data_IF_048645818909
#
_entry.id   IF_048645818909
#
_cell.length_a   1.000
_cell.length_b   1.000
_cell.length_c   1.000
_cell.angle_alpha   90.00
_cell.angle_beta   90.00
_cell.angle_gamma   90.00
#
_symmetry.space_group_name_H-M   'P 1'
#
loop_
_entity.id
_entity.type
_entity.pdbx_description
1 polymer ?
#
# COMPACT_ATOMS: atom_id res chain seq x y z
N UNK A 1 0.82 13.98 22.81
CA UNK A 1 -0.48 12.25 23.15
C UNK A 1 0.60 11.27 22.57
N UNK A 2 1.51 10.56 23.29
CA UNK A 2 1.89 9.73 22.70
C UNK A 2 1.25 7.59 22.80
N UNK A 3 0.87 7.04 21.83
CA UNK A 3 0.12 6.23 21.37
C UNK A 3 0.60 5.00 21.34
N UNK A 4 1.07 4.07 21.30
CA UNK A 4 1.90 3.16 21.44
C UNK A 4 0.99 1.38 21.05
N UNK A 5 1.68 0.74 20.11
CA UNK A 5 0.97 -0.42 19.94
C UNK A 5 0.18 -0.97 21.44
N UNK A 6 0.74 -1.04 22.22
CA UNK A 6 0.23 -2.14 23.66
C UNK A 6 -0.82 -0.83 24.36
N UNK A 7 -1.16 0.09 23.86
CA UNK A 7 -2.29 1.43 24.62
C UNK A 7 -2.91 1.63 23.81
N UNK A 8 -4.45 1.33 24.50
CA UNK A 8 -5.88 1.88 23.85
C UNK A 8 -5.51 3.36 24.23
N UNK A 9 -6.34 3.75 22.88
CA UNK A 9 -6.89 5.21 22.74
C UNK A 9 -8.14 5.63 23.60
N UNK A 10 -7.04 6.23 25.13
CA UNK A 10 -8.33 6.85 25.65
C UNK A 10 -9.40 7.97 24.92
N UNK A 11 -10.49 7.39 24.95
CA UNK A 11 -11.50 8.63 23.81
C UNK A 11 -12.58 9.15 25.00
N UNK A 12 -12.61 10.30 26.14
CA UNK A 12 -13.48 10.86 26.81
C UNK A 12 -13.57 9.83 28.10
N UNK A 13 -11.94 9.74 28.95
CA UNK A 13 -12.14 8.83 29.98
C UNK A 13 -12.70 7.31 29.76
N UNK A 14 -12.50 6.80 28.46
CA UNK A 14 -13.23 5.55 28.06
C UNK A 14 -12.13 5.06 27.21
N UNK A 15 -11.68 3.70 27.40
CA UNK A 15 -10.60 3.10 26.46
C UNK A 15 -11.49 2.67 25.25
N UNK A 16 -10.65 2.84 24.54
CA UNK A 16 -11.19 2.43 23.16
C UNK A 16 -10.29 1.67 22.41
N UNK A 17 -10.58 0.74 22.37
CA UNK A 17 -9.66 -1.14 21.72
C UNK A 17 -9.57 -0.54 20.20
N UNK A 18 -9.03 -0.34 19.50
CA UNK A 18 -9.49 -0.11 18.08
C UNK A 18 -8.41 -1.73 17.36
N UNK A 19 -9.85 -2.34 17.33
CA UNK A 19 -9.45 -3.46 16.46
C UNK A 19 -9.11 -3.68 15.05
N UNK A 20 -8.28 -2.45 15.04
CA UNK A 20 -7.87 -2.66 13.09
C UNK A 20 -6.21 -3.08 13.06
N UNK A 21 -6.29 -4.26 12.08
CA UNK A 21 -5.19 -4.88 11.73
C UNK A 21 -4.04 -3.59 10.96
N UNK A 22 -4.72 -2.45 10.74
CA UNK A 22 -3.53 -1.43 10.02
C UNK A 22 -3.24 -0.20 11.24
N UNK A 23 -3.31 -0.59 12.45
CA UNK A 23 -2.66 0.18 13.80
C UNK A 23 -1.41 -0.49 13.90
N UNK A 24 -0.53 -0.92 13.17
CA UNK A 24 0.44 -1.89 13.43
C UNK A 24 1.88 -0.71 13.03
N UNK A 25 1.74 0.94 13.29
CA UNK A 25 2.82 1.87 13.92
C UNK A 25 2.97 1.88 14.99
N UNK A 26 3.92 1.26 15.50
CA UNK A 26 4.15 1.16 17.03
C UNK A 26 4.02 2.79 17.87
N UNK A 27 4.32 3.41 17.14
CA UNK A 27 4.81 4.80 17.97
C UNK A 27 4.01 6.27 17.15
N UNK A 28 3.27 6.75 17.71
CA UNK A 28 2.51 7.93 17.01
C UNK A 28 2.70 8.85 17.75
N UNK A 29 3.50 10.00 18.00
CA UNK A 29 3.29 11.41 18.59
C UNK A 29 2.82 12.13 17.95
N UNK A 30 1.67 12.89 18.77
CA UNK A 30 1.21 14.47 18.31
C UNK A 30 1.59 15.60 19.50
N UNK A 31 1.64 16.14 18.96
CA UNK A 31 1.88 17.76 19.41
C UNK A 31 0.40 18.62 18.63
N UNK A 32 -0.12 19.27 19.62
CA UNK A 32 -1.19 20.42 18.93
C UNK A 32 -0.94 21.69 19.94
N UNK A 33 -0.88 22.77 18.66
CA UNK A 33 -0.72 24.09 19.36
C UNK A 33 -2.23 24.59 19.05
N UNK A 34 -2.74 25.28 20.03
CA UNK A 34 -4.27 25.75 20.47
C UNK A 34 -4.37 26.99 20.38
N UNK A 35 -5.11 27.48 19.86
CA UNK A 35 -5.36 29.37 19.90
C UNK A 35 -5.47 29.35 21.25
N UNK A 36 -4.93 30.16 22.07
CA UNK A 36 -5.49 31.07 23.36
C UNK A 36 -6.72 32.03 23.42
N UNK A 37 -6.96 32.49 21.55
CA UNK A 37 -8.22 33.25 21.43
C UNK A 37 -9.43 32.71 21.15
N UNK A 38 -9.41 31.45 21.17
CA UNK A 38 -10.71 30.61 20.43
C UNK A 38 -10.64 29.67 20.88
N UNK A 39 -9.62 28.73 21.44
CA UNK A 39 -9.42 27.84 22.09
C UNK A 39 -9.26 26.35 20.94
N UNK A 40 -8.94 26.65 19.63
CA UNK A 40 -9.17 25.54 18.33
C UNK A 40 -7.64 25.87 17.81
N UNK A 41 -7.47 24.41 17.81
CA UNK A 41 -6.11 23.95 17.55
C UNK A 41 -6.27 24.43 15.88
N UNK A 42 -4.96 25.04 16.03
CA UNK A 42 -4.67 25.81 14.74
C UNK A 42 -2.96 25.02 14.20
N UNK A 43 -2.75 24.27 14.57
CA UNK A 43 -1.03 22.86 14.08
C UNK A 43 -1.20 21.62 14.60
N UNK A 44 -1.48 20.76 14.33
CA UNK A 44 -1.10 19.68 14.82
C UNK A 44 0.06 18.80 13.60
N UNK A 45 0.88 18.27 13.98
CA UNK A 45 2.22 17.81 14.12
C UNK A 45 2.36 16.48 14.20
N UNK A 46 2.24 15.55 13.49
CA UNK A 46 2.24 13.85 14.13
C UNK A 46 3.59 13.35 13.68
N UNK A 47 3.95 12.81 14.08
CA UNK A 47 5.26 12.31 14.32
C UNK A 47 5.42 10.27 14.36
N UNK A 48 5.56 9.39 13.17
CA UNK A 48 5.51 8.45 13.21
C UNK A 48 7.07 8.01 12.72
N UNK A 49 7.38 6.79 12.95
CA UNK A 49 8.85 6.59 12.77
C UNK A 49 9.28 6.49 11.11
N UNK A 50 8.30 6.73 10.53
CA UNK A 50 8.63 6.64 9.04
C UNK A 50 8.23 7.85 7.98
N UNK A 51 7.23 8.63 9.24
CA UNK A 51 7.07 9.70 8.57
C UNK A 51 6.42 11.00 9.23
N UNK A 52 6.74 12.44 9.20
CA UNK A 52 6.44 13.19 9.91
C UNK A 52 5.42 14.37 9.62
N UNK A 53 4.11 14.74 9.38
CA UNK A 53 3.31 15.47 8.78
C UNK A 53 2.52 16.31 9.99
N UNK A 54 2.49 17.48 8.93
CA UNK A 54 2.20 18.86 10.07
C UNK A 54 1.06 19.49 8.81
N UNK A 55 0.14 19.95 9.63
CA UNK A 55 -1.24 20.26 8.94
C UNK A 55 -1.35 21.56 10.29
N UNK A 56 -1.53 22.79 9.52
CA UNK A 56 -2.23 23.80 9.96
C UNK A 56 -3.24 24.64 9.13
N UNK A 57 -3.89 24.99 10.22
CA UNK A 57 -5.70 26.10 9.80
C UNK A 57 -4.81 27.55 9.85
N UNK A 58 -5.22 28.30 8.57
CA UNK A 58 -5.11 29.96 8.55
C UNK A 58 -6.11 30.39 8.39
N UNK A 59 -6.53 31.60 8.88
CA UNK A 59 -7.74 32.73 8.57
C UNK A 59 -9.25 31.69 8.86
N UNK A 60 -9.41 31.46 10.31
CA UNK A 60 -10.29 30.07 10.72
C UNK A 60 -11.47 31.38 11.22
N UNK A 61 -12.61 31.31 10.77
CA UNK A 61 -13.91 32.01 10.73
C UNK A 61 -15.08 31.17 11.49
N UNK A 62 -15.30 31.53 12.71
CA UNK A 62 -16.29 31.11 13.38
C UNK A 62 -17.48 31.33 13.40
N UNK A 63 -18.65 30.48 13.19
CA UNK A 63 -19.71 30.76 12.64
C UNK A 63 -20.31 32.24 11.53
N UNK A 64 -19.32 32.09 10.64
CA UNK A 64 -19.85 32.91 9.99
C UNK A 64 -19.94 32.87 8.66
N UNK A 65 -19.71 31.43 8.09
CA UNK A 65 -20.46 31.18 6.87
C UNK A 65 -21.45 29.75 7.36
N UNK A 66 -22.36 29.65 6.47
CA UNK A 66 -23.37 28.72 6.54
C UNK A 66 -22.86 27.28 5.61
N UNK A 67 -22.92 26.28 5.38
CA UNK A 67 -22.89 24.95 4.54
C UNK A 67 -23.13 25.51 3.38
N UNK A 68 -24.75 25.85 3.29
CA UNK A 68 -25.34 26.18 2.56
C UNK A 68 -25.24 27.13 1.73
N UNK A 69 -24.01 28.05 1.80
CA UNK A 69 -23.01 29.05 0.89
C UNK A 69 -22.07 28.41 0.20
N UNK A 70 -21.29 27.25 0.53
CA UNK A 70 -19.96 26.50 0.69
C UNK A 70 -21.05 25.93 -1.28
N UNK A 71 -20.02 26.51 -2.19
CA UNK A 71 -20.02 26.05 -3.17
C UNK A 71 -17.91 25.26 -3.97
N UNK A 72 -18.56 24.00 -4.07
CA UNK A 72 -17.19 23.55 -4.65
C UNK A 72 -15.91 24.10 -5.68
N UNK A 73 -17.10 24.72 -6.40
CA UNK A 73 -16.20 25.91 -7.80
C UNK A 73 -15.69 27.04 -6.90
N UNK A 74 -15.63 27.16 -5.75
CA UNK A 74 -15.30 28.43 -5.09
C UNK A 74 -13.74 27.99 -4.33
N UNK A 75 -13.53 26.34 -4.51
CA UNK A 75 -12.03 25.97 -3.43
C UNK A 75 -11.49 25.13 -4.39
N UNK A 76 -11.68 24.98 -5.52
CA UNK A 76 -11.40 24.09 -6.06
C UNK A 76 -10.33 24.77 -7.50
N UNK A 77 -9.17 24.27 -8.16
CA UNK A 77 -8.72 24.88 -9.53
C UNK A 77 -10.20 24.39 -10.41
N UNK A 78 -9.94 25.41 -11.86
CA UNK A 78 -11.03 25.14 -12.50
C UNK A 78 -10.62 23.67 -13.74
N UNK A 79 -9.46 23.16 -13.48
CA UNK A 79 -9.09 21.83 -13.99
C UNK A 79 -9.30 20.63 -13.37
N UNK A 80 -9.60 20.85 -12.10
CA UNK A 80 -10.23 19.98 -11.08
C UNK A 80 -11.45 19.40 -11.78
N UNK A 81 -11.75 18.03 -11.71
CA UNK A 81 -12.73 17.18 -11.99
C UNK A 81 -13.49 16.80 -10.49
N UNK A 82 -14.90 17.19 -10.99
CA UNK A 82 -15.57 17.16 -9.41
C UNK A 82 -16.36 15.74 -9.43
N UNK A 83 -16.15 14.84 -8.72
CA UNK A 83 -16.86 13.64 -9.42
C UNK A 83 -18.13 13.11 -8.22
N UNK A 84 -18.62 12.52 -8.05
CA UNK A 84 -19.43 12.10 -7.22
C UNK A 84 -19.37 10.89 -6.26
N UNK A 85 -19.30 10.53 -5.56
CA UNK A 85 -19.16 9.42 -4.57
C UNK A 85 -19.37 8.19 -5.29
N UNK A 86 -18.87 7.28 -5.33
CA UNK A 86 -19.56 6.10 -6.15
C UNK A 86 -18.77 5.91 -7.66
N UNK A 87 -18.90 7.17 -8.44
CA UNK A 87 -18.41 7.22 -9.91
C UNK A 87 -16.88 6.58 -9.71
N UNK A 88 -16.94 5.13 -10.24
CA UNK A 88 -15.81 4.36 -10.70
C UNK A 88 -15.09 5.38 -11.61
N UNK A 89 -13.54 5.65 -11.01
CA UNK A 89 -12.17 6.33 -11.73
C UNK A 89 -11.81 5.27 -12.60
N UNK A 90 -11.98 5.43 -13.90
CA UNK A 90 -11.61 4.71 -15.21
C UNK A 90 -10.10 4.64 -14.48
N UNK A 91 -9.33 2.97 -14.81
CA UNK A 91 -8.53 2.85 -14.32
C UNK A 91 -7.82 3.06 -15.65
N UNK A 92 -6.43 3.66 -15.11
CA UNK A 92 -6.06 3.89 -16.79
C UNK A 92 -5.36 2.19 -16.91
N UNK A 93 -6.15 1.42 -18.06
CA UNK A 93 -5.84 -0.01 -18.45
C UNK A 93 -4.26 0.80 -19.08
N UNK A 94 -2.92 -0.14 -18.02
CA UNK A 94 -1.67 -0.31 -18.45
C UNK A 94 -1.72 -0.90 -19.39
N UNK A 95 -0.88 0.16 -20.25
CA UNK A 95 -0.21 -0.13 -21.36
C UNK A 95 0.76 -1.18 -21.18
N UNK A 96 1.20 -2.06 -20.31
CA UNK A 96 1.77 -3.02 -20.26
C UNK A 96 1.65 -4.16 -20.22
N UNK A 97 0.24 -4.32 -20.27
CA UNK A 97 -0.23 -6.02 -20.57
C UNK A 97 0.12 -6.30 -22.36
N UNK A 98 0.47 -7.42 -22.40
CA UNK A 98 0.97 -7.94 -23.59
C UNK A 98 2.43 -7.65 -23.83
N UNK A 99 3.10 -7.01 -22.97
CA UNK A 99 4.87 -6.47 -23.00
C UNK A 99 5.37 -7.83 -22.09
N UNK A 100 6.82 -7.61 -22.59
CA UNK A 100 7.74 -8.48 -21.57
C UNK A 100 7.70 -7.19 -20.72
N UNK A 101 7.82 -7.52 -19.63
CA UNK A 101 8.17 -7.31 -18.28
C UNK A 101 9.90 -6.63 -18.25
N UNK A 102 9.75 -5.86 -17.61
CA UNK A 102 11.12 -5.01 -17.29
C UNK A 102 12.13 -6.07 -16.31
N UNK A 103 13.46 -6.19 -16.95
CA UNK A 103 14.29 -7.06 -16.06
C UNK A 103 14.83 -6.39 -14.76
N UNK A 104 14.99 -6.82 -13.62
CA UNK A 104 15.32 -5.97 -12.59
C UNK A 104 16.11 -6.93 -11.49
N UNK A 105 16.69 -6.57 -11.02
CA UNK A 105 17.68 -7.22 -9.91
C UNK A 105 17.80 -6.08 -9.07
N UNK A 106 17.80 -7.27 -7.49
CA UNK A 106 17.01 -6.24 -6.38
C UNK A 106 17.38 -7.03 -5.58
N UNK A 107 17.55 -6.43 -4.01
CA UNK A 107 18.34 -7.23 -3.04
C UNK A 107 16.91 -7.32 -2.15
N UNK A 108 17.37 -8.58 -1.40
CA UNK A 108 16.31 -9.39 -0.22
C UNK A 108 16.90 -8.98 1.00
N UNK A 109 15.91 -9.65 1.94
CA UNK A 109 16.20 -9.27 3.32
C UNK A 109 17.24 -9.72 3.91
N UNK A 110 18.55 -10.70 3.06
CA UNK A 110 19.61 -10.76 3.32
C UNK A 110 20.92 -10.22 2.51
N UNK A 111 20.56 -9.11 1.65
CA UNK A 111 20.98 -8.37 1.01
C UNK A 111 21.75 -9.06 -0.29
N UNK A 112 21.11 -9.83 -0.79
CA UNK A 112 21.53 -11.12 -1.75
C UNK A 112 20.57 -10.47 -2.88
N UNK A 113 21.47 -10.49 -4.20
CA UNK A 113 20.71 -9.85 -5.47
C UNK A 113 19.98 -11.07 -6.08
N UNK A 114 18.76 -10.38 -5.95
CA UNK A 114 17.39 -11.28 -6.92
C UNK A 114 16.87 -10.81 -7.90
N UNK A 115 17.30 -11.67 -8.98
CA UNK A 115 16.95 -11.02 -10.20
C UNK A 115 15.41 -11.59 -10.91
N UNK A 116 14.96 -10.93 -11.72
CA UNK A 116 13.77 -11.58 -12.56
C UNK A 116 14.16 -12.91 -13.49
N UNK A 117 14.94 -12.87 -13.72
CA UNK A 117 15.83 -14.28 -14.73
C UNK A 117 16.00 -15.48 -13.45
N UNK A 118 15.75 -15.72 -12.16
CA UNK A 118 16.24 -16.18 -11.32
C UNK A 118 14.66 -17.35 -11.53
N UNK A 119 13.52 -16.62 -11.80
CA UNK A 119 12.02 -17.14 -11.44
C UNK A 119 11.79 -18.04 -12.80
N UNK A 120 11.62 -19.60 -12.41
CA UNK A 120 11.88 -20.29 -13.65
C UNK A 120 10.24 -20.95 -13.73
N UNK A 121 9.54 -20.47 -12.95
CA UNK A 121 8.09 -20.82 -12.52
C UNK A 121 7.49 -21.10 -14.12
N UNK A 122 6.51 -21.67 -14.67
CA UNK A 122 5.41 -21.31 -15.53
C UNK A 122 4.99 -19.72 -15.32
N UNK A 123 4.08 -19.68 -14.30
CA UNK A 123 3.46 -18.23 -14.06
C UNK A 123 4.10 -17.49 -12.82
N UNK A 124 4.80 -16.79 -13.09
CA UNK A 124 5.42 -15.61 -12.23
C UNK A 124 4.19 -14.52 -11.34
N UNK A 125 3.78 -14.49 -10.17
CA UNK A 125 3.25 -13.29 -9.51
C UNK A 125 3.83 -12.25 -8.96
N UNK A 126 3.66 -11.18 -9.29
CA UNK A 126 4.83 -9.82 -8.98
C UNK A 126 4.08 -8.91 -8.02
N UNK A 127 4.35 -8.67 -6.53
CA UNK A 127 3.42 -7.53 -6.21
C UNK A 127 4.29 -6.68 -5.77
N UNK A 128 3.56 -5.39 -6.05
CA UNK A 128 4.28 -4.06 -5.94
C UNK A 128 3.82 -4.17 -4.30
N UNK A 129 4.48 -3.95 -3.57
CA UNK A 129 3.65 -3.77 -2.22
C UNK A 129 4.39 -2.68 -0.90
N UNK A 130 3.70 -2.27 0.02
CA UNK A 130 4.83 -1.37 1.08
C UNK A 130 4.33 -1.92 2.64
N UNK A 131 5.36 -1.87 3.07
CA UNK A 131 5.92 -1.97 4.56
C UNK A 131 4.77 -1.41 5.67
N UNK A 132 3.52 -1.54 6.10
CA UNK A 132 3.15 -0.61 6.62
C UNK A 132 1.85 0.10 5.79
N UNK A 133 1.59 -0.68 4.48
CA UNK A 133 0.11 -0.30 3.48
C UNK A 133 -0.75 -1.49 3.95
N UNK A 134 -1.92 -0.85 4.49
CA UNK A 134 -3.05 -2.00 4.90
C UNK A 134 -3.98 -2.89 4.14
N UNK A 135 -3.86 -2.89 2.99
CA UNK A 135 -4.60 -3.68 1.76
C UNK A 135 -3.54 -4.66 1.40
N UNK A 136 -1.98 -4.28 1.27
CA UNK A 136 -0.87 -5.07 1.18
C UNK A 136 -0.55 -6.05 2.83
N UNK A 137 -1.03 -6.16 3.80
CA UNK A 137 -0.99 -6.89 4.78
C UNK A 137 -2.18 -7.85 4.50
N UNK A 138 -3.45 -7.08 4.50
CA UNK A 138 -4.63 -8.09 3.84
C UNK A 138 -4.24 -9.35 3.07
N UNK A 139 -3.56 -8.71 2.18
CA UNK A 139 -2.96 -9.92 0.66
C UNK A 139 -2.22 -10.68 1.06
N UNK A 140 -1.61 -10.86 2.40
CA UNK A 140 -0.10 -11.42 2.90
C UNK A 140 -0.85 -13.31 3.18
N UNK A 141 -2.08 -13.40 3.52
CA UNK A 141 -2.87 -15.00 4.09
C UNK A 141 -2.94 -15.64 2.48
N UNK A 142 -3.12 -14.61 1.29
CA UNK A 142 -3.48 -15.38 0.35
C UNK A 142 -2.43 -15.63 -0.47
N UNK A 143 -1.49 -15.11 -0.24
CA UNK A 143 -0.28 -15.08 -1.15
C UNK A 143 -0.03 -16.40 -0.76
N UNK A 144 0.56 -16.61 0.71
CA UNK A 144 1.10 -17.67 1.54
C UNK A 144 0.08 -19.14 1.52
N UNK A 145 -1.12 -18.86 1.15
CA UNK A 145 -1.89 -19.80 0.46
C UNK A 145 -1.35 -20.59 -0.95
N UNK A 146 -1.32 -19.47 -1.99
CA UNK A 146 -1.48 -19.92 -2.97
C UNK A 146 0.25 -20.03 -3.52
N UNK A 147 1.09 -19.51 -2.75
CA UNK A 147 2.24 -19.71 -3.02
C UNK A 147 2.44 -21.95 -2.57
N UNK A 148 1.82 -21.54 -1.59
CA UNK A 148 1.48 -23.37 -0.59
C UNK A 148 0.71 -24.08 -1.67
N UNK A 149 -0.19 -23.88 -2.34
CA UNK A 149 -1.10 -24.48 -3.41
C UNK A 149 -0.24 -24.85 -4.79
N UNK A 150 0.47 -24.34 -4.76
CA UNK A 150 1.39 -24.38 -6.52
C UNK A 150 2.32 -24.90 -6.22
N UNK A 151 3.13 -26.11 -6.90
CA UNK A 151 4.38 -26.47 -7.15
C UNK A 151 5.04 -24.84 -7.55
N UNK A 152 6.17 -24.71 -7.44
CA UNK A 152 7.57 -23.74 -7.62
C UNK A 152 7.57 -23.79 -9.20
N UNK A 153 7.58 -24.66 -10.06
CA UNK A 153 7.71 -25.07 -11.63
C UNK A 153 6.30 -24.28 -12.28
N UNK A 154 5.29 -24.50 -11.55
CA UNK A 154 4.23 -23.16 -11.81
C UNK A 154 3.76 -22.18 -11.52
N UNK A 155 4.11 -21.94 -10.22
CA UNK A 155 3.77 -20.76 -9.65
C UNK A 155 5.05 -20.30 -8.73
N UNK A 156 5.82 -19.04 -9.04
CA UNK A 156 6.15 -18.59 -7.73
C UNK A 156 5.89 -17.13 -7.44
N UNK A 157 6.42 -16.76 -6.64
CA UNK A 157 5.74 -15.13 -6.45
C UNK A 157 6.87 -14.07 -5.70
N UNK A 158 6.62 -13.10 -5.83
CA UNK A 158 7.92 -12.25 -5.46
C UNK A 158 7.01 -10.87 -4.95
N UNK A 159 7.51 -10.34 -4.08
CA UNK A 159 6.77 -8.99 -3.70
C UNK A 159 8.31 -8.43 -3.64
N UNK A 160 7.78 -6.97 -4.10
CA UNK A 160 8.81 -5.47 -4.35
C UNK A 160 8.12 -4.56 -3.62
N UNK A 161 9.22 -4.08 -2.25
CA UNK A 161 8.69 -2.98 -1.53
C UNK A 161 9.03 -2.06 -1.72
N UNK A 162 8.33 -0.85 -2.00
CA UNK A 162 8.40 0.15 -2.94
C UNK A 162 8.60 1.18 -2.34
N UNK A 163 8.65 1.01 -0.83
CA UNK A 163 8.58 2.28 0.18
C UNK A 163 10.14 2.49 0.58
N UNK A 164 11.39 1.67 -0.18
CA UNK A 164 12.68 1.74 0.02
C UNK A 164 12.88 1.24 1.33
N UNK A 165 12.09 0.44 1.97
CA UNK A 165 12.66 -0.03 3.62
C UNK A 165 14.29 -1.06 3.71
N UNK A 166 14.84 -0.35 4.50
CA UNK A 166 16.21 -1.40 4.95
C UNK A 166 15.64 -3.15 4.97
N UNK A 167 16.71 -3.73 4.71
CA UNK A 167 16.85 -5.29 4.74
C UNK A 167 16.36 -5.72 6.31
N UNK A 168 16.73 -5.34 7.32
CA UNK A 168 16.34 -5.19 8.53
C UNK A 168 14.40 -5.44 8.57
N UNK A 169 14.86 -4.19 8.17
CA UNK A 169 12.99 -4.50 7.97
C UNK A 169 11.69 -5.36 7.18
N UNK A 170 12.77 -5.93 5.93
CA UNK A 170 12.20 -6.55 5.63
C UNK A 170 12.26 -7.63 6.23
N UNK A 171 13.28 -7.99 7.08
CA UNK A 171 13.36 -9.67 7.80
C UNK A 171 12.33 -9.62 8.62
N UNK A 172 12.26 -8.23 9.23
CA UNK A 172 11.19 -8.32 10.61
C UNK A 172 9.35 -8.89 10.13
N UNK A 173 9.16 -7.79 8.86
CA UNK A 173 7.96 -7.90 8.13
C UNK A 173 7.81 -9.65 7.75
N UNK A 174 8.42 -10.24 6.82
CA UNK A 174 8.64 -12.14 6.84
C UNK A 174 8.58 -13.02 7.82
N UNK A 175 9.39 -12.42 9.64
CA UNK A 175 8.96 -13.09 10.54
C UNK A 175 7.45 -12.69 11.37
N UNK A 176 7.55 -11.50 11.65
CA UNK A 176 5.98 -10.95 11.67
C UNK A 176 4.49 -11.66 11.23
N UNK A 177 4.90 -11.89 9.87
CA UNK A 177 4.05 -11.72 9.09
C UNK A 177 3.81 -13.41 8.53
N UNK A 178 4.77 -14.35 8.63
CA UNK A 178 5.37 -15.33 8.41
C UNK A 178 5.25 -16.07 6.57
N UNK A 179 6.03 -14.71 6.24
CA UNK A 179 5.73 -14.56 4.83
C UNK A 179 6.53 -15.74 4.28
N UNK A 180 5.90 -16.82 3.09
CA UNK A 180 6.94 -18.09 2.60
C UNK A 180 7.17 -17.35 1.10
N UNK A 181 7.04 -16.37 0.84
CA UNK A 181 7.54 -15.68 -0.56
C UNK A 181 8.37 -14.92 -0.60
N UNK A 182 9.31 -14.66 -1.51
CA UNK A 182 10.32 -13.35 -1.97
C UNK A 182 10.21 -12.39 -1.79
N UNK A 183 10.51 -11.68 -1.09
CA UNK A 183 10.59 -10.37 -0.47
C UNK A 183 11.42 -9.66 -1.07
N UNK A 184 11.74 -8.51 -1.55
CA UNK A 184 13.15 -7.80 -1.95
C UNK A 184 12.74 -6.03 -2.05
N UNK A 185 13.70 -5.08 -1.87
CA UNK A 185 13.67 -4.07 -1.76
C UNK A 185 13.33 -3.47 -3.21
N UNK A 186 12.48 -2.49 -3.34
CA UNK A 186 12.43 -1.93 -4.95
C UNK A 186 13.41 -0.94 -4.96
N UNK A 187 13.20 0.10 -6.54
CA UNK A 187 13.81 0.78 -6.41
C UNK A 187 12.72 2.34 -7.36
N UNK A 188 13.17 3.26 -7.64
CA UNK A 188 12.36 4.31 -8.66
C UNK A 188 12.36 3.87 -9.83
N UNK A 189 12.98 3.06 -9.99
CA UNK A 189 13.33 3.10 -11.54
C UNK A 189 12.26 1.88 -11.77
N UNK A 190 12.20 0.62 -11.05
CA UNK A 190 11.66 -0.14 -11.44
C UNK A 190 10.22 0.07 -10.95
N UNK A 191 9.50 0.70 -9.76
CA UNK A 191 8.56 1.84 -9.54
C UNK A 191 7.69 2.11 -10.76
N UNK A 192 9.39 2.91 -11.51
CA UNK A 192 8.40 3.89 -12.65
C UNK A 192 8.28 2.84 -14.15
N UNK A 193 9.00 2.02 -14.19
CA UNK A 193 8.67 0.70 -15.17
C UNK A 193 7.46 0.23 -15.21
N UNK A 194 7.50 -0.18 -13.93
CA UNK A 194 6.36 -1.47 -14.20
C UNK A 194 4.89 -0.11 -13.69
N UNK A 195 5.13 0.94 -13.83
CA UNK A 195 3.71 1.83 -13.68
C UNK A 195 3.20 1.84 -12.22
N UNK A 196 3.91 1.09 -11.39
CA UNK A 196 3.28 0.84 -9.49
C UNK A 196 3.39 1.92 -8.52
N UNK A 197 1.90 2.98 -9.32
CA UNK A 197 1.82 4.47 -8.32
C UNK A 197 1.54 4.02 -7.13
N UNK A 198 0.65 2.90 -6.91
CA UNK A 198 0.10 2.87 -5.48
C UNK A 198 0.28 1.28 -4.82
N UNK A 199 0.21 0.52 -4.34
CA UNK A 199 0.46 -0.44 -3.45
C UNK A 199 -0.85 -1.18 -2.88
N UNK A 200 -1.47 -2.52 -2.94
CA UNK A 200 -0.62 -3.48 -3.89
C UNK A 200 -1.37 -3.21 -4.89
N UNK A 201 -0.17 -3.49 -5.90
CA UNK A 201 -0.32 -3.49 -7.61
C UNK A 201 0.18 -5.37 -7.77
N UNK A 202 -0.64 -6.23 -8.72
CA UNK A 202 -0.33 -7.26 -8.79
C UNK A 202 -0.04 -7.63 -10.41
N UNK A 203 0.88 -8.00 -10.47
CA UNK A 203 1.21 -8.47 -12.00
C UNK A 203 1.35 -10.00 -12.01
N UNK A 204 0.67 -10.67 -13.06
CA UNK A 204 0.71 -11.96 -13.54
C UNK A 204 1.48 -11.94 -14.99
N UNK A 205 2.58 -13.05 -14.37
CA UNK A 205 3.18 -12.76 -15.66
C UNK A 205 3.52 -14.35 -16.34
N UNK A 206 3.69 -14.48 -17.65
CA UNK A 206 3.51 -15.87 -17.84
C UNK A 206 5.20 -16.67 -18.51
N UNK A 207 5.65 -17.53 -18.71
CA UNK A 207 6.73 -18.60 -18.55
C UNK A 207 7.68 -17.38 -19.94
N UNK A 208 7.03 -16.72 -20.41
CA UNK A 208 8.56 -15.98 -21.31
C UNK A 208 8.43 -14.09 -20.38
N UNK A 209 7.68 -14.06 -19.17
CA UNK A 209 7.68 -12.96 -18.81
C UNK A 209 7.16 -11.72 -19.04
N UNK A 210 6.09 -12.23 -20.08
CA UNK A 210 5.15 -10.99 -20.64
C UNK A 210 4.20 -10.96 -19.24
N UNK A 211 3.59 -9.66 -19.31
CA UNK A 211 3.07 -9.19 -18.40
C UNK A 211 1.74 -9.91 -19.29
N UNK A 212 0.79 -10.65 -18.31
CA UNK A 212 -0.57 -10.65 -18.92
C UNK A 212 -1.71 -10.47 -18.44
N UNK A 213 -1.63 -10.33 -17.02
CA UNK A 213 -2.73 -9.50 -16.36
C UNK A 213 -1.66 -8.15 -15.05
N UNK A 214 -2.89 -7.43 -15.13
CA UNK A 214 -2.34 -6.74 -13.97
C UNK A 214 -3.78 -6.14 -13.21
N UNK A 215 -3.30 -6.54 -11.34
CA UNK A 215 -4.94 -6.59 -10.97
C UNK A 215 -4.44 -5.37 -9.67
N UNK A 216 -5.11 -4.29 -9.32
CA UNK A 216 -4.74 -2.75 -8.45
C UNK A 216 -5.94 -2.71 -7.67
N UNK A 217 -4.71 -2.83 -6.16
CA UNK A 217 -5.56 -3.02 -5.05
C UNK A 217 -6.05 -4.14 -4.58
N UNK A 218 -6.41 -4.35 -3.31
CA UNK A 218 -6.88 -5.52 -2.71
C UNK A 218 -8.16 -5.43 -2.24
N UNK A 219 -8.91 -6.60 -2.55
CA UNK A 219 -10.03 -6.47 -2.12
C UNK A 219 -10.38 -8.05 -1.74
N UNK A 220 -10.47 -8.93 -0.29
CA UNK A 220 -10.29 -10.24 -0.31
C UNK A 220 -11.79 -11.11 -1.21
N UNK A 221 -12.47 -10.50 -1.31
CA UNK A 221 -13.87 -11.53 -1.74
C UNK A 221 -13.86 -11.62 -3.16
N UNK A 222 -13.12 -10.36 -4.04
CA UNK A 222 -12.86 -10.29 -5.44
C UNK A 222 -11.40 -10.53 -6.03
N UNK A 223 -10.42 -10.20 -5.29
CA UNK A 223 -8.90 -10.25 -5.82
C UNK A 223 -8.50 -11.62 -5.76
N UNK A 224 -8.43 -12.42 -4.83
CA UNK A 224 -8.15 -13.53 -4.71
C UNK A 224 -8.37 -14.82 -5.43
N UNK A 225 -9.87 -14.51 -5.64
CA UNK A 225 -10.28 -15.13 -7.23
C UNK A 225 -9.96 -15.00 -8.09
N UNK A 226 -9.97 -13.50 -8.60
CA UNK A 226 -9.55 -13.55 -9.73
C UNK A 226 -8.09 -13.83 -10.43
N UNK A 227 -7.30 -13.34 -9.13
CA UNK A 227 -5.80 -13.91 -9.27
C UNK A 227 -5.52 -15.49 -9.79
N UNK A 228 -5.97 -16.48 -8.35
CA UNK A 228 -6.31 -17.87 -8.26
C UNK A 228 -6.56 -18.42 -9.72
N UNK A 229 -7.99 -17.76 -10.19
CA UNK A 229 -8.40 -18.15 -11.70
C UNK A 229 -7.37 -17.70 -12.45
N UNK A 230 -7.34 -16.48 -12.97
CA UNK A 230 -6.45 -16.39 -14.25
C UNK A 230 -4.97 -17.19 -14.06
N UNK A 231 -4.23 -17.34 -12.76
CA UNK A 231 -3.01 -18.47 -12.86
C UNK A 231 -3.52 -19.84 -13.02
N UNK A 232 -4.56 -20.34 -12.89
CA UNK A 232 -4.72 -21.37 -13.72
C UNK A 232 -5.54 -21.32 -15.04
N UNK A 233 -5.62 -20.54 -15.34
CA UNK A 233 -5.63 -20.08 -17.26
C UNK A 233 -4.11 -20.29 -17.46
N UNK A 234 -2.95 -19.48 -17.31
CA UNK A 234 -2.00 -19.57 -17.61
C UNK A 234 -0.86 -21.03 -17.71
N UNK A 235 -1.56 -21.88 -16.35
CA UNK A 235 -1.03 -23.02 -16.26
C UNK A 235 -1.96 -24.23 -16.98
#
# INVERSE_FOLDING_TARGET
MVINEDKQVEFFGKDYKIDNPYCLDPTSGYEIWISKSNDLPYQVRREMYHNISMNSCSDVEINKSSINDFKLSDYFPKDYEIRKVGENRAVPTSSLVGQKATAWTLKNEKEQDISLSDFKSKVLLVQFTGIGCGPCQLSIPFLNKLKSKFKTDDLDIVAIETWRRKSHALQNYINRHHINYKLTTGTDEIVKAYQAISAPIFFILDENRVIRKIVTGYNKDSTDKEIENYIKELL
#
